data_IF_405827354450
#
_entry.id   IF_405827354450
#
_cell.length_a   1.000
_cell.length_b   1.000
_cell.length_c   1.000
_cell.angle_alpha   90.00
_cell.angle_beta   90.00
_cell.angle_gamma   90.00
#
_symmetry.space_group_name_H-M   'P 1'
#
loop_
_entity.id
_entity.type
_entity.pdbx_description
1 polymer ?
#
# COMPACT_ATOMS: atom_id res chain seq x y z
N UNK A 1 -5.55 -16.52 30.86
CA UNK A 1 -6.73 -16.07 30.53
C UNK A 1 -7.03 -15.37 29.03
N UNK A 2 -6.82 -16.38 28.01
CA UNK A 2 -6.98 -15.61 26.76
C UNK A 2 -8.22 -14.85 26.49
N UNK A 3 -8.07 -13.43 26.45
CA UNK A 3 -8.92 -12.63 26.38
C UNK A 3 -9.66 -13.16 24.74
N UNK A 4 -10.95 -13.47 24.99
CA UNK A 4 -11.89 -13.57 23.88
C UNK A 4 -12.32 -12.04 23.39
N UNK A 5 -11.45 -12.18 22.02
CA UNK A 5 -11.56 -11.00 21.55
C UNK A 5 -13.54 -11.36 20.80
N UNK A 6 -14.44 -10.72 21.04
CA UNK A 6 -15.70 -10.59 21.01
C UNK A 6 -15.58 -10.25 19.59
N UNK A 7 -16.19 -10.50 19.06
CA UNK A 7 -16.40 -10.27 17.22
C UNK A 7 -17.31 -8.53 17.81
N UNK A 8 -16.15 -7.70 17.31
CA UNK A 8 -16.96 -6.65 17.33
C UNK A 8 -17.18 -6.53 16.31
N UNK A 9 -18.52 -5.62 15.54
CA UNK A 9 -19.03 -6.08 14.49
C UNK A 9 -18.34 -4.92 13.72
N UNK A 10 -17.31 -5.91 13.25
CA UNK A 10 -16.08 -5.29 11.91
C UNK A 10 -16.47 -4.40 10.98
N UNK A 11 -17.86 -3.74 11.03
CA UNK A 11 -18.43 -2.85 10.20
C UNK A 11 -18.24 -3.25 8.73
N UNK A 12 -18.15 -4.34 8.52
CA UNK A 12 -17.81 -5.02 6.93
C UNK A 12 -16.55 -4.88 6.40
N UNK A 13 -15.79 -4.65 7.08
CA UNK A 13 -13.65 -4.42 7.54
C UNK A 13 -13.67 -5.44 7.41
N UNK A 14 -12.63 -6.17 6.46
CA UNK A 14 -11.83 -7.45 6.32
C UNK A 14 -10.55 -7.24 7.40
N UNK A 15 -10.98 -8.66 8.18
CA UNK A 15 -9.61 -8.84 9.08
C UNK A 15 -9.13 -10.04 8.74
N UNK A 16 -8.58 -10.41 9.98
CA UNK A 16 -7.52 -11.79 9.95
C UNK A 16 -8.05 -12.60 11.01
N UNK A 17 -8.47 -14.14 11.21
CA UNK A 17 -8.15 -14.69 11.89
C UNK A 17 -6.91 -15.58 11.88
N UNK A 18 -5.79 -16.28 12.65
CA UNK A 18 -4.76 -17.10 12.30
C UNK A 18 -4.09 -16.54 10.88
N UNK A 19 -4.30 -17.34 10.72
CA UNK A 19 -4.02 -17.18 8.86
C UNK A 19 -4.46 -17.26 8.00
N UNK A 20 -5.72 -16.63 8.55
CA UNK A 20 -6.75 -16.65 6.84
C UNK A 20 -7.85 -15.00 6.87
N UNK A 21 -7.93 -14.59 5.75
CA UNK A 21 -8.73 -13.48 6.40
C UNK A 21 -9.96 -13.79 6.28
N UNK A 22 -10.93 -12.62 6.96
CA UNK A 22 -12.28 -13.07 7.74
C UNK A 22 -12.84 -11.42 7.59
N UNK A 23 -14.20 -11.85 6.76
CA UNK A 23 -15.16 -10.76 6.42
C UNK A 23 -16.73 -11.68 7.20
N UNK A 24 -17.33 -10.43 7.84
CA UNK A 24 -18.31 -10.74 8.70
C UNK A 24 -18.85 -12.26 9.33
N UNK A 25 -18.23 -12.69 9.96
CA UNK A 25 -17.88 -13.70 10.61
C UNK A 25 -17.27 -15.00 9.80
N UNK A 26 -16.99 -14.96 8.69
CA UNK A 26 -17.04 -16.01 7.15
C UNK A 26 -15.18 -15.67 7.28
N UNK A 27 -14.88 -17.11 6.85
CA UNK A 27 -13.47 -16.99 5.56
C UNK A 27 -13.49 -16.21 4.66
N UNK A 28 -12.93 -15.54 4.26
CA UNK A 28 -12.42 -14.57 3.02
C UNK A 28 -11.53 -14.92 2.25
N UNK A 29 -11.33 -15.59 0.85
CA UNK A 29 -10.67 -15.63 0.05
C UNK A 29 -11.04 -15.00 -1.06
N UNK A 30 -10.06 -14.45 -1.81
CA UNK A 30 -10.08 -13.78 -2.88
C UNK A 30 -9.64 -13.71 -4.30
N UNK A 31 -9.84 -13.77 -5.61
CA UNK A 31 -8.81 -13.55 -6.58
C UNK A 31 -9.36 -11.79 -6.76
N UNK A 32 -8.05 -11.17 -7.56
CA UNK A 32 -8.26 -9.85 -7.50
C UNK A 32 -6.70 -9.71 -8.58
N UNK A 33 -6.99 -8.55 -8.60
CA UNK A 33 -5.90 -7.75 -9.89
C UNK A 33 -5.29 -6.61 -9.00
N UNK A 34 -4.29 -5.87 -10.10
CA UNK A 34 -3.92 -5.00 -10.10
C UNK A 34 -3.90 -3.91 -10.68
N UNK A 35 -4.43 -3.12 -10.67
CA UNK A 35 -4.86 -1.26 -11.42
C UNK A 35 -3.90 -0.09 -11.42
N UNK A 36 -2.76 0.17 -11.49
CA UNK A 36 -2.14 1.44 -10.53
C UNK A 36 -2.81 2.48 -11.00
N UNK A 37 -3.43 2.74 -12.70
CA UNK A 37 -3.80 4.59 -13.02
C UNK A 37 -5.06 5.11 -12.80
N UNK A 38 -5.55 4.05 -11.19
CA UNK A 38 -7.11 4.34 -11.48
C UNK A 38 -7.46 5.51 -10.66
N UNK A 39 -6.66 6.48 -9.82
CA UNK A 39 -6.59 7.73 -9.29
C UNK A 39 -6.47 8.58 -10.29
N UNK A 40 -5.29 8.56 -11.19
CA UNK A 40 -4.87 9.40 -12.40
C UNK A 40 -5.96 9.89 -13.16
N UNK A 41 -6.30 8.35 -13.84
CA UNK A 41 -7.73 8.67 -14.84
C UNK A 41 -8.66 9.08 -14.14
N UNK A 42 -9.09 8.87 -13.06
CA UNK A 42 -10.39 9.16 -12.43
C UNK A 42 -10.27 10.98 -12.15
N UNK A 43 -9.11 11.36 -11.87
CA UNK A 43 -8.79 12.73 -11.71
C UNK A 43 -9.34 13.77 -12.65
N UNK A 44 -9.53 12.99 -13.54
CA UNK A 44 -10.42 13.64 -15.17
C UNK A 44 -11.69 12.85 -14.86
N UNK A 45 -12.83 13.77 -14.81
CA UNK A 45 -13.90 13.20 -14.65
C UNK A 45 -14.66 12.47 -16.16
N UNK A 46 -13.66 13.12 -17.77
CA UNK A 46 -14.04 12.40 -19.15
C UNK A 46 -13.27 11.34 -18.85
N UNK A 47 -12.34 10.67 -18.10
CA UNK A 47 -11.82 9.33 -18.27
C UNK A 47 -12.14 8.60 -17.11
N UNK A 48 -13.12 8.95 -16.63
CA UNK A 48 -13.99 7.91 -15.16
C UNK A 48 -14.75 6.75 -15.89
N UNK A 49 -15.21 6.77 -16.91
CA UNK A 49 -15.67 5.60 -17.34
C UNK A 49 -14.49 4.47 -17.41
N UNK A 50 -13.21 4.57 -17.43
CA UNK A 50 -12.54 3.16 -17.88
C UNK A 50 -12.39 2.74 -16.87
N UNK A 51 -12.17 3.34 -15.12
CA UNK A 51 -12.69 3.20 -13.90
C UNK A 51 -13.83 2.31 -13.39
N UNK A 52 -14.93 2.26 -14.57
CA UNK A 52 -15.78 1.66 -14.57
C UNK A 52 -15.88 0.44 -15.20
N UNK A 53 -15.48 0.32 -16.20
CA UNK A 53 -15.27 -0.64 -17.42
C UNK A 53 -14.14 -1.59 -16.63
N UNK A 54 -13.09 -0.81 -15.64
CA UNK A 54 -12.06 -1.89 -15.40
C UNK A 54 -12.84 -2.67 -14.12
N UNK A 55 -13.13 -1.81 -13.15
CA UNK A 55 -13.95 -2.38 -11.56
C UNK A 55 -15.07 -3.23 -12.33
N UNK A 56 -15.95 -2.93 -13.35
CA UNK A 56 -17.00 -3.89 -13.70
C UNK A 56 -16.64 -5.17 -14.66
N UNK A 57 -15.76 -5.10 -15.39
CA UNK A 57 -14.93 -6.36 -15.59
C UNK A 57 -14.60 -7.09 -14.73
N UNK A 58 -13.66 -6.69 -13.84
CA UNK A 58 -12.96 -7.37 -12.47
C UNK A 58 -13.87 -8.26 -11.77
N UNK A 59 -15.25 -7.71 -11.60
CA UNK A 59 -16.44 -8.44 -10.84
C UNK A 59 -16.98 -8.95 -11.69
N UNK A 60 -17.05 -9.01 -12.98
CA UNK A 60 -17.58 -10.04 -14.26
C UNK A 60 -17.15 -10.93 -14.56
N UNK A 61 -15.53 -10.99 -13.62
CA UNK A 61 -14.65 -12.03 -13.93
C UNK A 61 -14.84 -12.95 -12.45
N UNK A 62 -15.12 -12.44 -11.66
CA UNK A 62 -15.55 -12.77 -10.09
C UNK A 62 -14.10 -12.69 -8.92
N UNK A 63 -13.22 -11.41 -9.28
CA UNK A 63 -12.59 -10.50 -9.00
C UNK A 63 -13.62 -10.08 -7.69
N UNK A 64 -12.90 -9.60 -6.47
CA UNK A 64 -12.76 -8.89 -5.49
C UNK A 64 -12.25 -8.08 -4.78
N UNK A 65 -11.32 -8.02 -4.96
CA UNK A 65 -10.03 -7.50 -4.42
C UNK A 65 -9.08 -6.29 -5.72
N UNK A 66 -9.32 -5.43 -5.90
CA UNK A 66 -8.32 -4.21 -6.33
C UNK A 66 -6.93 -4.12 -5.39
N UNK A 67 -5.70 -3.92 -6.27
CA UNK A 67 -4.92 -3.14 -5.52
C UNK A 67 -4.32 -2.09 -6.62
N UNK A 68 -4.41 -0.79 -6.32
CA UNK A 68 -3.96 0.20 -6.61
C UNK A 68 -3.65 1.67 -5.95
N UNK A 69 -3.01 2.62 -6.82
CA UNK A 69 -1.85 3.73 -5.69
C UNK A 69 -2.99 4.42 -5.41
N UNK A 70 -2.05 4.74 -3.96
CA UNK A 70 -2.69 6.27 -3.19
C UNK A 70 -1.93 7.01 -3.45
N UNK A 71 -0.82 6.89 -4.63
CA UNK A 71 0.26 7.87 -4.41
C UNK A 71 0.47 8.67 -5.85
N UNK A 72 0.82 9.51 -6.07
CA UNK A 72 1.65 10.12 -7.31
C UNK A 72 2.55 11.39 -6.67
N UNK A 73 3.57 11.20 -6.66
CA UNK A 73 4.69 12.24 -6.26
C UNK A 73 5.16 12.69 -7.30
N UNK A 74 5.19 14.02 -6.97
CA UNK A 74 6.03 15.24 -8.04
C UNK A 74 5.32 16.03 -8.84
N UNK A 75 5.85 17.65 -9.05
CA UNK A 75 4.78 18.44 -9.55
C UNK A 75 5.09 17.90 -11.35
N UNK A 76 5.50 17.20 -11.49
CA UNK A 76 6.09 16.85 -13.18
C UNK A 76 5.30 15.73 -13.66
N UNK A 77 4.60 15.13 -12.26
CA UNK A 77 3.47 14.03 -13.09
C UNK A 77 2.25 14.32 -13.39
N UNK A 78 2.02 13.69 -14.24
CA UNK A 78 0.37 13.52 -14.90
C UNK A 78 -0.74 13.61 -14.10
N UNK A 79 -1.62 14.54 -13.73
CA UNK A 79 -2.27 14.11 -12.49
C UNK A 79 -1.57 14.07 -11.31
N UNK A 80 -0.30 14.15 -11.09
CA UNK A 80 0.42 14.21 -9.84
C UNK A 80 -0.69 14.92 -8.39
N UNK A 81 -0.65 13.70 -7.87
CA UNK A 81 -1.73 13.92 -6.21
C UNK A 81 -0.89 14.98 -4.99
N UNK A 82 0.38 14.52 -5.11
CA UNK A 82 1.60 15.07 -4.22
C UNK A 82 2.32 16.25 -4.90
N UNK A 83 2.62 17.24 -4.78
CA UNK A 83 3.17 18.10 -6.25
C UNK A 83 4.57 18.57 -5.25
N UNK A 84 4.25 18.91 -4.22
CA UNK A 84 5.47 19.34 -3.03
C UNK A 84 4.96 18.15 -1.60
N UNK A 85 5.98 18.57 -0.52
CA UNK A 85 5.93 18.09 0.53
C UNK A 85 4.47 18.72 1.25
N UNK A 86 3.52 17.94 1.68
CA UNK A 86 2.22 18.39 2.41
C UNK A 86 1.54 18.97 1.50
N UNK A 87 1.84 19.16 0.02
CA UNK A 87 1.18 20.09 -0.84
C UNK A 87 0.37 18.75 -1.81
N UNK A 88 -1.21 19.02 -1.78
CA UNK A 88 -1.79 17.78 -2.47
C UNK A 88 -2.34 19.00 -3.67
N UNK A 89 -3.06 18.47 -4.54
CA UNK A 89 -3.82 18.73 -5.68
C UNK A 89 -5.25 17.85 -5.47
N UNK A 90 -6.59 18.43 -4.74
CA UNK A 90 -7.72 17.97 -4.61
C UNK A 90 -8.29 17.55 -5.55
N UNK A 91 -8.10 17.69 -6.88
CA UNK A 91 -8.85 17.30 -7.89
C UNK A 91 -8.49 15.73 -8.01
N UNK A 92 -6.95 15.53 -7.72
CA UNK A 92 -6.46 13.75 -7.96
C UNK A 92 -6.90 13.33 -6.43
N UNK A 93 -7.32 14.19 -5.74
CA UNK A 93 -7.59 12.89 -4.56
C UNK A 93 -9.05 13.08 -4.91
N UNK A 94 -10.03 13.69 -5.33
CA UNK A 94 -11.37 13.23 -5.56
C UNK A 94 -11.17 12.14 -6.82
N UNK A 95 -10.53 11.97 -7.41
CA UNK A 95 -10.06 10.76 -8.54
C UNK A 95 -10.11 9.55 -7.10
N UNK A 96 -9.20 9.45 -6.50
CA UNK A 96 -9.12 8.15 -5.50
C UNK A 96 -10.71 8.28 -4.47
N UNK A 97 -11.09 8.71 -4.47
CA UNK A 97 -12.81 9.33 -4.09
C UNK A 97 -13.79 8.59 -4.71
N UNK A 98 -13.84 8.95 -6.17
CA UNK A 98 -14.48 8.31 -7.13
C UNK A 98 -13.75 6.59 -7.28
N UNK A 99 -12.50 6.68 -7.58
CA UNK A 99 -12.26 5.11 -7.05
C UNK A 99 -12.80 4.37 -6.31
N UNK A 100 -12.64 4.57 -5.18
CA UNK A 100 -13.03 3.94 -3.64
C UNK A 100 -14.69 3.92 -3.59
N UNK A 101 -15.71 5.21 -4.34
CA UNK A 101 -16.71 5.41 -4.08
C UNK A 101 -17.51 3.82 -5.12
N UNK A 102 -16.81 3.94 -6.11
CA UNK A 102 -16.99 3.24 -7.48
C UNK A 102 -16.90 1.55 -7.06
N UNK A 103 -16.04 1.10 -6.46
CA UNK A 103 -15.76 0.32 -5.40
C UNK A 103 -16.36 -0.58 -4.73
N UNK A 104 -16.87 0.58 -3.82
CA UNK A 104 -17.90 0.28 -3.14
C UNK A 104 -19.60 -0.05 -3.98
N UNK A 105 -19.68 0.52 -4.97
CA UNK A 105 -21.03 0.28 -5.97
C UNK A 105 -20.96 -1.35 -6.55
N UNK A 106 -19.61 -1.43 -6.71
CA UNK A 106 -19.44 -2.97 -7.50
C UNK A 106 -19.07 -3.92 -6.39
N UNK A 107 -19.05 -3.81 -5.32
CA UNK A 107 -18.54 -4.81 -3.66
C UNK A 107 -17.09 -5.13 -4.12
N UNK A 108 -16.49 -4.46 -4.57
CA UNK A 108 -14.92 -4.69 -4.62
C UNK A 108 -14.09 -3.93 -3.18
N UNK A 109 -13.37 -4.83 -3.16
CA UNK A 109 -12.40 -4.38 -1.59
C UNK A 109 -11.19 -3.63 -2.13
N UNK A 110 -9.99 -2.98 -1.66
CA UNK A 110 -9.13 -1.79 -2.15
C UNK A 110 -7.98 -1.97 -1.47
N UNK A 111 -7.04 -2.16 -1.82
CA UNK A 111 -5.35 -2.28 -1.33
C UNK A 111 -5.01 -1.23 -1.92
N UNK A 112 -4.28 -0.41 -0.88
CA UNK A 112 -4.05 1.12 -1.04
C UNK A 112 -2.14 1.34 -0.53
N UNK A 113 -1.06 0.72 -1.88
CA UNK A 113 0.08 1.74 -1.00
C UNK A 113 0.00 2.83 -1.32
N UNK A 114 0.78 3.09 -0.43
CA UNK A 114 1.27 4.69 -0.16
C UNK A 114 2.66 5.39 -0.66
N UNK A 115 3.62 4.91 -1.22
CA UNK A 115 4.48 5.33 -2.03
C UNK A 115 4.97 4.04 -2.82
N UNK A 116 6.00 4.35 -4.14
CA UNK A 116 6.61 3.41 -4.75
C UNK A 116 7.76 3.62 -4.58
N UNK A 117 8.70 2.14 -4.64
CA UNK A 117 9.97 2.01 -4.29
C UNK A 117 10.91 2.98 -5.97
N UNK A 118 10.18 2.32 -7.21
CA UNK A 118 10.24 2.46 -8.25
C UNK A 118 9.87 4.31 -9.04
N UNK A 119 10.70 4.93 -9.99
CA UNK A 119 10.42 6.20 -10.01
C UNK A 119 9.00 6.23 -10.85
N UNK A 120 8.12 5.07 -11.25
CA UNK A 120 6.98 5.86 -12.06
C UNK A 120 6.02 6.16 -10.45
N UNK A 121 5.36 7.16 -11.36
CA UNK A 121 4.14 8.35 -10.47
C UNK A 121 5.58 8.73 -9.00
N UNK A 122 6.57 8.71 -9.46
CA UNK A 122 7.94 9.72 -8.48
C UNK A 122 8.17 8.80 -7.34
N UNK A 123 7.40 8.41 -6.33
CA UNK A 123 7.93 7.40 -5.38
C UNK A 123 9.37 7.47 -4.40
N UNK A 124 10.11 7.03 -3.90
CA UNK A 124 10.76 7.44 -2.86
C UNK A 124 12.00 8.32 -3.13
N UNK A 125 12.46 8.30 -4.49
CA UNK A 125 13.34 8.95 -5.12
C UNK A 125 12.82 10.17 -4.73
N UNK A 126 11.18 10.89 -5.69
CA UNK A 126 10.78 12.47 -5.70
C UNK A 126 10.31 12.63 -3.58
N UNK A 127 10.34 11.57 -2.90
CA UNK A 127 11.11 12.39 -1.62
C UNK A 127 12.44 12.51 -1.09
N UNK A 128 13.22 11.77 -1.86
CA UNK A 128 14.90 11.90 -1.50
C UNK A 128 14.82 13.20 -2.31
N UNK A 129 14.78 13.71 -3.02
CA UNK A 129 14.28 15.02 -4.20
C UNK A 129 14.40 15.96 -3.20
N UNK A 130 13.04 16.09 -2.37
CA UNK A 130 12.56 16.76 -1.91
C UNK A 130 13.54 17.13 -0.29
N UNK A 131 13.45 16.36 -0.11
CA UNK A 131 14.45 16.45 1.44
C UNK A 131 15.94 17.22 1.18
N UNK A 132 16.33 18.21 2.20
CA UNK A 132 17.55 18.74 1.89
C UNK A 132 18.57 17.83 2.26
N UNK A 133 18.15 16.71 2.82
CA UNK A 133 19.75 16.06 3.55
C UNK A 133 19.70 14.83 3.17
N UNK A 134 18.39 14.28 2.62
CA UNK A 134 18.34 12.85 1.56
C UNK A 134 19.24 12.96 0.33
N UNK A 135 20.83 12.00 0.16
CA UNK A 135 21.04 12.01 -1.14
C UNK A 135 21.15 10.68 -2.35
N UNK A 136 20.30 9.43 -1.44
CA UNK A 136 20.58 8.63 -2.68
C UNK A 136 19.01 7.86 -1.70
N UNK A 137 18.83 6.83 -2.76
CA UNK A 137 17.38 6.17 -2.84
C UNK A 137 16.90 5.68 -1.35
N UNK A 138 18.06 5.31 -0.93
CA UNK A 138 17.58 4.64 0.43
C UNK A 138 17.50 5.78 2.04
N UNK A 139 17.50 6.99 1.69
CA UNK A 139 17.84 7.70 2.86
C UNK A 139 16.58 7.92 2.51
N UNK A 140 15.19 7.60 1.84
CA UNK A 140 14.56 7.59 2.45
C UNK A 140 13.70 6.81 3.41
N UNK A 141 14.51 5.54 3.75
CA UNK A 141 14.39 5.26 4.82
C UNK A 141 14.46 5.97 6.42
N UNK A 142 15.82 6.40 6.61
CA UNK A 142 16.23 7.11 7.73
C UNK A 142 16.54 8.80 7.45
N UNK A 143 15.79 9.35 6.89
CA UNK A 143 16.15 10.88 6.33
C UNK A 143 14.91 10.98 7.37
N UNK A 144 15.01 12.02 8.02
CA UNK A 144 14.06 12.70 8.92
C UNK A 144 13.04 13.17 8.27
N UNK A 145 13.15 14.02 7.18
CA UNK A 145 12.34 14.61 6.45
C UNK A 145 11.59 13.54 5.35
N UNK A 146 12.40 12.91 4.86
CA UNK A 146 11.06 11.70 4.07
C UNK A 146 10.23 11.30 4.94
N UNK A 147 10.69 11.01 6.26
CA UNK A 147 9.82 9.71 7.14
C UNK A 147 8.99 10.93 7.81
N UNK A 148 8.87 12.23 8.15
CA UNK A 148 8.00 12.81 8.10
C UNK A 148 6.82 13.46 7.43
N UNK A 149 7.26 13.54 6.02
CA UNK A 149 6.81 13.49 4.72
C UNK A 149 5.45 12.30 4.81
N UNK A 150 6.18 11.14 4.48
CA UNK A 150 5.48 10.10 4.67
C UNK A 150 5.02 9.84 5.32
N UNK A 151 4.81 9.99 6.76
CA UNK A 151 3.98 9.98 8.01
C UNK A 151 2.73 10.75 7.62
N UNK A 152 3.15 12.41 7.17
CA UNK A 152 2.03 13.30 6.68
C UNK A 152 1.30 12.68 5.82
N UNK A 153 1.67 12.26 4.61
CA UNK A 153 0.75 11.49 3.40
C UNK A 153 -0.16 10.37 3.94
N UNK A 154 0.28 9.63 4.51
CA UNK A 154 -0.23 8.45 5.40
C UNK A 154 -1.40 9.47 6.30
N UNK A 155 -1.30 10.22 7.10
CA UNK A 155 -2.50 10.73 7.75
C UNK A 155 -3.48 11.64 6.89
N UNK A 156 -3.14 11.80 5.60
CA UNK A 156 -3.54 12.85 5.08
C UNK A 156 -4.46 11.86 4.38
N UNK A 157 -4.20 10.99 3.89
CA UNK A 157 -4.90 9.61 3.12
C UNK A 157 -5.72 9.07 4.24
N UNK A 158 -5.54 8.44 5.52
CA UNK A 158 -5.90 7.94 6.29
C UNK A 158 -7.26 8.93 6.53
N UNK A 159 -6.84 10.06 7.07
CA UNK A 159 -8.08 11.11 7.49
C UNK A 159 -8.76 12.20 6.45
N UNK A 160 -9.15 11.32 5.18
CA UNK A 160 -9.61 11.51 4.22
C UNK A 160 -11.18 11.33 4.25
N UNK A 161 -12.21 12.52 3.78
CA UNK A 161 -13.05 12.17 3.82
C UNK A 161 -13.58 12.03 2.44
N UNK A 162 -14.45 10.89 1.95
CA UNK A 162 -14.33 10.97 0.62
C UNK A 162 -15.85 11.75 0.09
N UNK A 163 -15.49 12.69 -1.38
CA UNK A 163 -16.50 13.72 -1.37
C UNK A 163 -17.58 13.17 -2.41
N UNK A 164 -17.61 11.88 -2.56
CA UNK A 164 -18.74 11.10 -2.99
C UNK A 164 -19.50 10.71 -2.25
N UNK A 165 -19.24 10.16 -0.96
CA UNK A 165 -19.97 8.95 -0.21
C UNK A 165 -20.36 9.89 0.62
N UNK A 166 -19.30 10.40 1.49
CA UNK A 166 -18.87 11.06 2.98
C UNK A 166 -18.30 10.49 4.15
N UNK A 167 -17.65 8.92 3.39
CA UNK A 167 -17.10 8.03 4.40
C UNK A 167 -15.82 8.47 4.91
N UNK A 168 -15.11 8.38 6.07
CA UNK A 168 -13.75 8.81 6.34
C UNK A 168 -12.95 7.37 5.89
N UNK A 169 -12.04 7.52 5.69
CA UNK A 169 -11.11 6.45 4.81
C UNK A 169 -10.76 5.17 5.45
N UNK A 170 -10.26 5.47 6.59
CA UNK A 170 -9.96 4.91 7.95
C UNK A 170 -11.31 3.95 8.66
N UNK A 171 -12.53 4.65 8.00
CA UNK A 171 -13.55 3.87 8.59
C UNK A 171 -14.17 3.10 7.39
N UNK A 172 -13.83 3.17 5.87
CA UNK A 172 -14.59 2.48 4.94
C UNK A 172 -14.17 1.40 4.50
N UNK A 173 -15.39 0.74 5.03
CA UNK A 173 -15.07 -0.99 4.90
C UNK A 173 -15.13 -1.59 3.10
N UNK A 174 -14.62 -0.21 2.68
CA UNK A 174 -14.26 -0.79 0.92
C UNK A 174 -12.75 -1.19 0.81
N UNK A 175 -11.82 -0.31 1.70
CA UNK A 175 -10.75 -0.61 1.95
C UNK A 175 -10.20 -2.22 2.63
N UNK A 176 -9.54 -2.40 2.12
CA UNK A 176 -9.37 -4.03 2.14
C UNK A 176 -8.19 -3.81 3.44
N UNK A 177 -6.52 -3.53 2.58
CA UNK A 177 -5.69 -3.15 3.94
C UNK A 177 -4.89 -1.66 2.97
N UNK A 178 -4.08 -1.17 4.07
CA UNK A 178 -2.91 -0.81 3.57
C UNK A 178 -1.42 -0.58 3.64
N UNK A 179 -0.93 -0.49 2.45
CA UNK A 179 0.31 -1.24 2.15
C UNK A 179 1.48 -0.06 2.55
N UNK A 180 2.63 -0.70 3.21
CA UNK A 180 3.89 0.61 3.28
C UNK A 180 4.20 1.05 1.78
N UNK A 181 4.83 0.13 1.36
CA UNK A 181 5.18 0.51 -0.05
C UNK A 181 5.09 -0.27 -1.22
N UNK A 182 4.93 -0.33 -2.84
CA UNK A 182 4.99 -0.87 -3.24
C UNK A 182 6.86 -1.22 -3.16
N UNK A 183 6.82 -2.77 -3.80
CA UNK A 183 8.12 -3.36 -3.64
C UNK A 183 9.40 -2.91 -3.24
N UNK A 184 9.26 -2.32 -1.35
CA UNK A 184 10.22 -2.05 -1.34
C UNK A 184 11.58 -2.52 -1.02
N UNK A 185 13.00 -1.62 -1.36
CA UNK A 185 14.06 -2.51 -1.28
C UNK A 185 14.83 -1.64 -0.44
N UNK A 186 16.06 -2.35 -0.06
CA UNK A 186 17.07 -1.04 0.96
C UNK A 186 18.59 -1.59 0.53
N UNK A 187 19.04 -1.73 -0.92
CA UNK A 187 20.44 -2.40 -1.17
C UNK A 187 21.48 -1.79 -0.73
N UNK A 188 21.66 -0.75 -0.11
CA UNK A 188 22.41 -0.34 0.83
C UNK A 188 22.29 -0.43 2.14
N UNK A 189 21.74 -1.19 2.82
CA UNK A 189 21.94 -2.35 3.98
C UNK A 189 21.28 -3.69 3.68
N UNK A 190 22.32 -4.71 2.90
CA UNK A 190 22.14 -5.66 2.79
C UNK A 190 21.42 -6.72 4.32
N UNK A 191 22.09 -6.35 4.96
CA UNK A 191 21.40 -6.74 6.78
C UNK A 191 19.73 -7.05 7.00
N UNK A 192 19.17 -5.73 6.25
CA UNK A 192 17.77 -5.74 5.89
C UNK A 192 17.43 -4.97 7.63
N UNK A 193 18.25 -4.27 8.60
CA UNK A 193 18.09 -3.85 9.34
C UNK A 193 17.45 -2.38 9.11
N UNK A 194 17.49 -1.65 8.53
CA UNK A 194 17.17 -0.18 8.33
C UNK A 194 15.87 -0.55 7.30
N UNK A 195 15.67 -1.49 6.30
CA UNK A 195 13.62 -1.71 6.17
C UNK A 195 12.86 -2.44 7.38
N UNK A 196 13.80 -3.05 8.29
CA UNK A 196 13.08 -3.64 9.30
C UNK A 196 12.90 -2.75 10.03
N UNK A 197 13.33 -1.80 10.70
CA UNK A 197 13.48 -0.40 11.80
C UNK A 197 12.01 0.49 10.66
N UNK A 198 12.43 0.69 9.75
CA UNK A 198 11.63 1.57 8.68
C UNK A 198 10.01 0.78 8.89
N UNK A 199 9.52 -0.45 8.43
CA UNK A 199 8.96 -1.40 8.32
C UNK A 199 7.87 -1.55 10.20
N UNK A 200 8.79 -1.62 10.96
CA UNK A 200 8.32 -1.06 12.54
C UNK A 200 7.74 0.25 12.76
N UNK A 201 8.39 1.17 12.77
CA UNK A 201 7.86 2.55 12.96
C UNK A 201 6.81 3.33 11.73
N UNK A 202 6.75 2.79 10.75
CA UNK A 202 5.88 3.16 9.84
C UNK A 202 4.28 2.29 10.15
N UNK A 203 4.52 0.93 9.98
CA UNK A 203 3.04 0.06 10.53
C UNK A 203 2.48 0.73 12.09
N UNK A 204 3.37 0.72 12.69
CA UNK A 204 3.01 1.00 13.78
C UNK A 204 2.65 2.29 14.17
N UNK A 205 2.61 3.47 13.01
CA UNK A 205 2.45 4.75 12.73
C UNK A 205 0.94 4.15 11.76
N UNK A 206 0.84 3.37 11.10
CA UNK A 206 -0.26 3.75 10.86
C UNK A 206 -1.39 3.18 11.37
N UNK A 207 -1.04 2.18 12.08
CA UNK A 207 -2.14 1.71 13.08
C UNK A 207 -2.76 2.51 14.76
N UNK A 208 -1.68 3.24 14.81
CA UNK A 208 -1.52 4.56 15.39
C UNK A 208 -2.74 5.82 15.19
N UNK A 209 -3.40 6.00 13.65
CA UNK A 209 -4.34 6.65 13.05
C UNK A 209 -5.20 6.24 12.62
N UNK A 210 -5.37 4.76 12.10
CA UNK A 210 -6.61 3.73 11.84
C UNK A 210 -6.39 2.35 12.30
N UNK A 211 -6.96 1.77 13.65
CA UNK A 211 -6.88 1.08 14.39
C UNK A 211 -7.59 -0.18 13.61
N UNK A 212 -8.15 -0.08 12.52
CA UNK A 212 -9.58 -0.84 12.06
C UNK A 212 -8.84 -1.85 10.96
N UNK A 213 -8.66 -0.77 9.82
CA UNK A 213 -7.73 -1.53 8.79
C UNK A 213 -6.46 -2.41 9.04
N UNK A 214 -6.42 -3.68 8.06
CA UNK A 214 -5.13 -4.54 8.39
C UNK A 214 -4.00 -3.62 7.20
N UNK A 215 -2.68 -3.89 8.02
CA UNK A 215 -1.62 -3.41 7.14
C UNK A 215 -0.50 -4.33 6.91
N UNK A 216 0.20 -4.38 5.76
CA UNK A 216 0.92 -5.41 4.93
C UNK A 216 2.18 -4.07 4.54
N UNK A 217 2.90 -4.97 3.90
CA UNK A 217 4.49 -4.61 3.47
C UNK A 217 4.61 -4.01 2.19
N UNK A 218 3.71 -4.64 1.09
CA UNK A 218 3.96 -4.61 -0.24
C UNK A 218 5.38 -5.11 -0.56
N UNK A 219 5.87 -5.46 0.04
CA UNK A 219 7.21 -6.44 -0.18
C UNK A 219 7.10 -7.48 -1.55
N UNK A 220 8.30 -7.89 -2.17
CA UNK A 220 8.35 -8.51 -3.48
C UNK A 220 8.29 -10.19 -2.82
N UNK A 221 9.10 -9.77 -1.23
CA UNK A 221 9.27 -11.30 -0.64
C UNK A 221 10.49 -12.27 -0.22
N UNK A 222 11.38 -11.33 -0.66
CA UNK A 222 12.99 -12.02 -0.92
C UNK A 222 12.87 -12.26 0.25
N UNK A 223 13.49 -13.44 0.43
CA UNK A 223 14.28 -13.88 1.97
C UNK A 223 15.32 -12.83 2.46
N UNK A 224 15.99 -12.66 3.41
CA UNK A 224 17.43 -11.69 3.80
C UNK A 224 18.01 -13.03 4.39
N UNK A 225 19.04 -12.84 5.22
CA UNK A 225 20.67 -13.28 4.87
C UNK A 225 20.67 -14.59 5.99
N UNK A 226 19.48 -14.66 7.21
CA UNK A 226 19.24 -15.78 7.33
C UNK A 226 17.97 -16.16 7.42
N UNK A 227 17.25 -16.15 6.64
CA UNK A 227 15.81 -17.02 6.10
C UNK A 227 16.89 -18.43 5.14
N UNK A 228 15.65 -18.89 4.67
CA UNK A 228 15.92 -19.89 3.87
C UNK A 228 16.58 -19.71 2.39
N UNK A 229 17.15 -20.45 1.79
CA UNK A 229 18.02 -20.12 0.46
C UNK A 229 16.66 -20.07 -0.50
N UNK A 230 15.64 -19.76 -0.41
CA UNK A 230 14.97 -20.25 -1.40
C UNK A 230 14.28 -18.72 -2.38
N UNK A 231 15.02 -17.85 -2.46
CA UNK A 231 15.27 -16.15 -3.49
C UNK A 231 15.73 -17.01 -5.11
N UNK A 232 14.39 -16.77 -5.85
CA UNK A 232 14.98 -17.16 -6.98
C UNK A 232 16.61 -16.75 -7.78
N UNK A 233 17.19 -15.56 -7.65
CA UNK A 233 18.73 -15.34 -7.37
C UNK A 233 18.91 -14.77 -6.46
N UNK A 234 20.45 -15.50 -6.33
CA UNK A 234 21.33 -15.10 -5.01
C UNK A 234 21.62 -13.70 -4.77
N UNK A 235 21.29 -12.89 -5.46
CA UNK A 235 21.23 -11.50 -4.90
C UNK A 235 19.74 -10.90 -4.74
N UNK A 236 19.30 -11.46 -4.75
CA UNK A 236 17.91 -10.99 -3.93
C UNK A 236 17.87 -10.86 -2.60
N UNK A 237 18.83 -11.74 -2.08
CA UNK A 237 18.99 -11.59 -0.97
C UNK A 237 19.64 -10.33 -0.05
N UNK A 238 20.57 -9.87 -1.21
CA UNK A 238 20.96 -8.53 -1.04
C UNK A 238 20.16 -7.23 -1.06
N UNK A 239 19.06 -7.35 -1.50
CA UNK A 239 17.86 -5.79 -1.87
C UNK A 239 17.50 -5.70 0.08
N UNK A 240 18.02 -6.06 1.04
CA UNK A 240 17.79 -5.51 2.19
C UNK A 240 16.39 -5.89 2.85
N UNK A 241 15.94 -6.95 1.83
CA UNK A 241 14.56 -6.94 2.16
C UNK A 241 14.57 -8.42 3.09
N UNK A 242 13.87 -8.72 4.42
CA UNK A 242 13.97 -10.10 5.16
C UNK A 242 12.54 -10.53 5.46
N UNK A 243 11.76 -11.14 4.13
CA UNK A 243 10.37 -11.81 4.50
C UNK A 243 10.01 -12.15 5.53
N UNK A 244 10.91 -12.79 6.18
CA UNK A 244 10.37 -13.35 7.84
C UNK A 244 10.20 -12.31 8.84
N UNK A 245 10.90 -11.75 8.79
CA UNK A 245 11.51 -10.31 9.93
C UNK A 245 10.52 -9.33 9.39
N UNK A 246 10.33 -9.14 8.44
CA UNK A 246 9.33 -8.00 7.98
C UNK A 246 7.75 -7.88 8.28
N UNK A 247 7.73 -8.99 8.43
CA UNK A 247 5.78 -9.73 8.15
C UNK A 247 6.04 -10.61 10.02
N UNK A 248 6.73 -10.42 10.26
CA UNK A 248 6.52 -10.91 11.99
C UNK A 248 6.78 -9.47 12.69
N UNK A 249 6.58 -8.37 12.26
CA UNK A 249 6.44 -6.81 13.03
C UNK A 249 4.96 -6.84 13.14
N UNK A 250 4.49 -6.58 14.90
CA UNK A 250 3.04 -6.94 15.40
C UNK A 250 2.19 -6.23 14.79
N UNK A 251 2.29 -5.25 14.37
CA UNK A 251 1.41 -4.09 13.18
C UNK A 251 1.45 -4.38 12.18
N UNK A 252 2.01 -5.60 11.13
CA UNK A 252 1.91 -6.51 10.21
C UNK A 252 1.32 -7.18 9.99
N UNK A 253 -0.03 -7.82 9.66
CA UNK A 253 -0.90 -8.36 9.44
C UNK A 253 -1.36 -9.64 8.62
N UNK A 254 -0.40 -9.56 7.43
CA UNK A 254 -0.92 -10.92 6.11
C UNK A 254 0.91 -10.25 5.81
N UNK A 255 1.00 -11.24 5.44
CA UNK A 255 2.48 -11.57 4.45
C UNK A 255 2.11 -11.27 2.49
N UNK A 256 2.51 -10.88 1.73
CA UNK A 256 2.60 -10.54 0.46
C UNK A 256 4.18 -10.89 -0.31
N UNK A 257 4.05 -11.14 -1.53
CA UNK A 257 5.20 -11.84 -2.31
C UNK A 257 4.41 -11.37 -3.28
N UNK A 258 5.61 -11.30 -4.41
CA UNK A 258 5.53 -10.99 -6.38
C UNK A 258 6.12 -12.30 -6.91
N UNK A 259 6.02 -11.93 -8.09
CA UNK A 259 6.54 -13.31 -8.81
C UNK A 259 6.41 -12.54 -10.42
N UNK A 260 7.51 -12.04 -10.64
CA UNK A 260 7.95 -11.84 -11.95
C UNK A 260 9.08 -12.78 -12.77
N UNK A 261 9.00 -13.63 -13.53
CA UNK A 261 10.14 -14.91 -13.51
C UNK A 261 10.76 -14.19 -14.92
N UNK A 262 10.13 -13.65 -15.87
CA UNK A 262 10.16 -13.22 -16.87
C UNK A 262 11.12 -12.32 -16.58
N UNK A 263 11.46 -11.06 -15.94
CA UNK A 263 12.18 -10.23 -15.48
C UNK A 263 13.04 -10.32 -14.76
N UNK A 264 12.93 -11.47 -13.82
CA UNK A 264 14.22 -12.04 -12.52
C UNK A 264 15.38 -13.09 -13.60
N UNK A 265 14.43 -13.24 -14.66
CA UNK A 265 15.72 -13.65 -15.86
C UNK A 265 15.81 -15.23 -15.75
N UNK A 266 14.52 -15.95 -14.99
CA UNK A 266 14.05 -17.12 -14.70
C UNK A 266 13.00 -18.36 -15.42
N UNK A 267 12.28 -17.73 -16.68
CA UNK A 267 11.32 -17.71 -16.98
C UNK A 267 11.95 -18.77 -18.39
#
# INVERSE_FOLDING_TARGET
MLSSFTYADNHGIVGREGNRFVLNGQPYYYAGSNNYYQMVFAADPGLRYAIDEVQEEMVSMGMTVLRTWAFNDGEDQWNALQIRPRVYQEYVFQGLDYVLDKANQVGLRVILPFVNNWDDYGGMNQYVAWSPTANSHDDFYTDDSCKAWYKNHIATVLNRVNTFNGRLYKEDATIFAWELANEPRCSSDPSGNTLQAWTEEMSAYIKSVDSLHMVTTGSEGFYGPTGPPHNPVGWFGTQGVDFIRNHQVATIDFAVFHAWPDWWGIG
#
